data_IF_094037552801
#
_entry.id   IF_094037552801
#
_cell.length_a   1.000
_cell.length_b   1.000
_cell.length_c   1.000
_cell.angle_alpha   90.00
_cell.angle_beta   90.00
_cell.angle_gamma   90.00
#
_symmetry.space_group_name_H-M   'P 1'
#
loop_
_entity.id
_entity.type
_entity.pdbx_description
1 polymer ?
#
# COMPACT_ATOMS: atom_id res chain seq x y z
N UNK A 1 -14.11 9.75 -20.48
CA UNK A 1 -14.98 9.37 -19.80
C UNK A 1 -14.36 9.94 -18.44
N UNK A 2 -15.22 10.81 -17.47
CA UNK A 2 -15.16 11.68 -16.37
C UNK A 2 -15.85 10.41 -15.32
N UNK A 3 -15.13 10.38 -14.09
CA UNK A 3 -15.04 9.70 -12.95
C UNK A 3 -16.67 10.36 -12.06
N UNK A 4 -17.77 9.12 -11.90
CA UNK A 4 -18.22 10.00 -10.80
C UNK A 4 -18.31 10.48 -9.87
N UNK A 5 -18.90 11.39 -9.24
CA UNK A 5 -18.11 11.87 -7.90
C UNK A 5 -18.76 10.85 -6.68
N UNK A 6 -18.82 9.81 -6.73
CA UNK A 6 -19.16 8.75 -5.48
C UNK A 6 -17.80 8.11 -6.06
N UNK A 7 -17.48 7.31 -7.28
CA UNK A 7 -16.14 6.99 -7.88
C UNK A 7 -15.25 8.01 -7.02
N UNK A 8 -14.90 9.37 -7.38
CA UNK A 8 -13.93 10.15 -6.95
C UNK A 8 -13.70 10.05 -5.69
N UNK A 9 -14.53 9.96 -4.53
CA UNK A 9 -14.85 10.15 -3.05
C UNK A 9 -14.10 8.42 -2.80
N UNK A 10 -14.49 7.50 -3.11
CA UNK A 10 -14.01 6.02 -2.96
C UNK A 10 -12.85 5.81 -3.15
N UNK A 11 -12.59 6.46 -4.23
CA UNK A 11 -10.56 6.31 -4.68
C UNK A 11 -10.08 7.26 -3.62
N UNK A 12 -10.82 8.33 -3.56
CA UNK A 12 -9.91 9.05 -2.02
C UNK A 12 -10.07 8.46 -1.01
N UNK A 13 -10.81 7.45 -0.66
CA UNK A 13 -10.86 6.33 0.88
C UNK A 13 -9.96 6.17 0.18
N UNK A 14 -9.22 5.45 -0.90
CA UNK A 14 -8.83 3.83 -1.14
C UNK A 14 -7.27 4.54 -0.97
N UNK A 15 -6.98 5.68 -1.04
CA UNK A 15 -5.42 6.22 -0.86
C UNK A 15 -4.81 6.21 0.28
N UNK A 16 -6.10 5.69 1.44
CA UNK A 16 -5.12 5.72 3.01
C UNK A 16 -4.44 3.85 2.93
N UNK A 17 -4.97 3.30 1.81
CA UNK A 17 -4.51 2.23 2.02
C UNK A 17 -3.25 1.63 1.04
N UNK A 18 -2.72 2.87 0.45
CA UNK A 18 -1.73 3.10 -0.54
C UNK A 18 -0.25 2.89 0.16
N UNK A 19 0.54 1.97 -0.16
CA UNK A 19 1.44 2.03 0.15
C UNK A 19 2.85 2.29 -0.71
N UNK A 20 4.21 2.62 -1.13
CA UNK A 20 4.97 2.84 -1.90
C UNK A 20 6.01 1.75 -2.38
N UNK A 21 6.01 1.36 -3.05
CA UNK A 21 7.50 0.86 -3.94
C UNK A 21 7.77 0.82 -5.12
N UNK A 22 8.25 2.03 -5.13
CA UNK A 22 8.95 3.27 -6.95
C UNK A 22 6.72 3.22 -7.27
N UNK A 23 6.47 2.34 -7.51
CA UNK A 23 4.67 2.74 -7.38
C UNK A 23 4.00 2.93 -6.67
N UNK A 24 2.40 3.33 -6.88
CA UNK A 24 1.64 3.41 -5.22
C UNK A 24 0.89 1.39 -5.55
N UNK A 25 1.16 1.35 -4.38
CA UNK A 25 0.75 -0.11 -3.71
C UNK A 25 -0.81 -0.17 -3.15
N UNK A 26 -1.88 -0.25 -3.24
CA UNK A 26 -3.33 -0.57 -2.35
C UNK A 26 -3.16 -1.69 -1.87
N UNK A 27 -2.51 -2.19 -0.30
CA UNK A 27 -2.34 -3.49 0.18
C UNK A 27 -4.06 -3.69 0.72
N UNK A 28 -4.47 -4.41 0.34
CA UNK A 28 -6.14 -5.00 0.57
C UNK A 28 -5.76 -6.12 0.89
N UNK A 29 -5.38 -7.32 1.98
CA UNK A 29 -4.97 -8.44 2.04
C UNK A 29 -6.51 -9.56 2.00
N UNK A 30 -7.35 -8.68 2.47
CA UNK A 30 -8.62 -9.32 2.85
C UNK A 30 -9.76 -8.33 2.78
N UNK A 31 -10.93 -8.50 1.82
CA UNK A 31 -11.71 -7.29 1.85
C UNK A 31 -12.65 -7.08 3.02
N UNK A 32 -12.80 -8.50 3.54
CA UNK A 32 -13.89 -8.17 4.42
C UNK A 32 -13.55 -8.00 5.60
N UNK A 33 -12.35 -7.71 5.99
CA UNK A 33 -11.56 -7.00 7.28
C UNK A 33 -11.96 -5.84 7.47
N UNK A 34 -12.33 -5.65 8.38
CA UNK A 34 -12.82 -4.06 9.15
C UNK A 34 -12.29 -2.91 9.01
N UNK A 35 -11.35 -3.28 9.12
CA UNK A 35 -9.78 -1.85 8.55
C UNK A 35 -10.37 -1.48 7.38
N UNK A 36 -10.75 -2.12 6.08
CA UNK A 36 -11.33 -1.83 4.99
C UNK A 36 -12.71 -1.19 5.13
N UNK A 37 -13.76 -2.50 5.06
CA UNK A 37 -14.78 -2.68 5.04
C UNK A 37 -15.64 -1.58 6.07
N UNK A 38 -15.05 -1.15 6.71
CA UNK A 38 -16.02 -0.15 7.97
C UNK A 38 -15.41 1.38 7.44
N UNK A 39 -14.32 1.91 6.24
CA UNK A 39 -14.24 2.69 5.43
C UNK A 39 -14.50 3.08 3.97
N UNK A 40 -15.79 1.58 3.76
CA UNK A 40 -16.04 1.55 3.07
C UNK A 40 -16.00 0.89 1.76
N UNK A 41 -14.22 0.07 1.73
CA UNK A 41 -13.69 -0.07 1.00
C UNK A 41 -14.36 -1.54 1.04
N UNK A 42 -15.44 -2.26 -0.01
CA UNK A 42 -15.93 -3.41 0.09
C UNK A 42 -15.92 -4.10 -1.03
N UNK A 43 -16.02 -5.45 -1.57
CA UNK A 43 -15.73 -5.75 -2.62
C UNK A 43 -16.61 -5.32 -4.07
N UNK A 44 -17.89 -4.91 -3.71
CA UNK A 44 -18.89 -3.95 -3.86
C UNK A 44 -17.93 -2.74 -4.90
N UNK A 45 -17.35 -2.01 -3.80
CA UNK A 45 -16.60 -0.77 -3.96
C UNK A 45 -15.69 -0.90 -5.38
N UNK A 46 -14.73 -1.95 -5.00
CA UNK A 46 -13.63 -2.45 -5.57
C UNK A 46 -14.06 -2.85 -7.37
N UNK A 47 -15.04 -3.31 -7.77
CA UNK A 47 -15.94 -3.65 -8.93
C UNK A 47 -16.23 -2.15 -9.02
N UNK A 48 -17.09 -1.39 -8.38
CA UNK A 48 -16.63 -0.28 -8.88
C UNK A 48 -15.72 0.50 -9.72
N UNK A 49 -14.56 0.49 -8.60
CA UNK A 49 -13.45 1.69 -9.19
C UNK A 49 -12.76 0.60 -10.59
N UNK A 50 -12.93 -0.64 -10.41
CA UNK A 50 -12.44 -1.75 -11.42
C UNK A 50 -13.51 -1.36 -12.99
N UNK A 51 -14.70 -0.90 -12.84
CA UNK A 51 -15.37 -0.75 -14.20
C UNK A 51 -14.95 0.82 -14.69
N UNK A 52 -14.60 1.17 -13.75
CA UNK A 52 -13.93 3.08 -14.49
C UNK A 52 -12.36 2.70 -14.29
N UNK A 53 -11.84 1.57 -14.51
CA UNK A 53 -10.43 0.86 -15.15
C UNK A 53 -9.47 2.11 -14.28
N UNK A 54 -9.63 1.99 -12.61
CA UNK A 54 -8.87 2.28 -12.03
C UNK A 54 -7.82 1.58 -11.22
N UNK A 55 -8.49 0.23 -10.95
CA UNK A 55 -7.54 -0.93 -10.45
C UNK A 55 -7.95 -2.18 -11.37
N UNK A 56 -7.12 -3.24 -11.13
CA UNK A 56 -8.00 -4.37 -10.98
C UNK A 56 -7.80 -5.03 -9.83
N UNK A 57 -9.13 -5.54 -9.59
CA UNK A 57 -9.31 -6.91 -8.62
C UNK A 57 -9.19 -8.25 -8.91
N UNK A 58 -8.75 -9.11 -8.20
CA UNK A 58 -8.75 -10.19 -8.15
C UNK A 58 -9.10 -10.98 -6.64
N UNK A 59 -10.10 -11.60 -6.56
CA UNK A 59 -10.23 -11.86 -5.34
C UNK A 59 -8.94 -13.24 -4.75
N UNK A 60 -8.57 -13.64 -5.71
CA UNK A 60 -7.30 -14.72 -5.19
C UNK A 60 -5.56 -14.42 -5.13
N UNK A 61 -6.06 -12.89 -5.07
CA UNK A 61 -4.62 -11.71 -4.53
C UNK A 61 -3.64 -12.05 -5.83
N UNK A 62 -2.16 -11.33 -5.53
CA UNK A 62 -1.13 -10.13 -6.20
C UNK A 62 -0.05 -10.98 -5.47
N UNK A 63 0.61 -11.56 -6.22
CA UNK A 63 1.97 -11.57 -5.16
C UNK A 63 3.00 -11.29 -6.03
N UNK A 64 4.04 -10.70 -5.97
CA UNK A 64 5.57 -10.03 -6.65
C UNK A 64 6.19 -10.86 -6.00
N UNK A 65 6.83 -12.17 -6.71
CA UNK A 65 8.03 -12.40 -6.61
C UNK A 65 9.72 -12.12 -6.46
N UNK A 66 10.44 -13.10 -6.32
CA UNK A 66 11.63 -12.59 -6.48
C UNK A 66 12.48 -11.42 -5.87
N UNK A 67 11.52 -11.42 -4.77
CA UNK A 67 12.64 -10.69 -3.88
C UNK A 67 13.67 -11.11 -2.83
N UNK A 68 15.14 -10.77 -2.60
CA UNK A 68 16.18 -10.54 -2.03
C UNK A 68 15.57 -11.09 -0.55
N UNK A 69 16.82 -10.59 0.32
CA UNK A 69 16.78 -11.02 1.39
C UNK A 69 16.10 -9.67 1.85
N UNK A 70 15.84 -8.81 1.73
CA UNK A 70 15.21 -7.50 1.73
C UNK A 70 14.42 -6.46 1.39
N UNK A 71 13.64 -5.69 1.22
CA UNK A 71 12.81 -4.87 0.37
C UNK A 71 12.98 -3.88 1.70
N UNK A 72 12.13 -2.52 1.24
CA UNK A 72 11.79 -1.18 2.20
C UNK A 72 10.62 -1.05 0.96
N UNK A 73 9.28 -0.87 2.17
CA UNK A 73 8.01 0.25 1.27
C UNK A 73 7.85 0.99 2.50
N UNK A 74 6.90 2.07 1.88
CA UNK A 74 7.09 3.22 2.27
C UNK A 74 5.36 3.82 2.76
N UNK A 75 4.96 4.28 3.79
CA UNK A 75 3.43 4.66 4.18
C UNK A 75 3.68 6.12 4.33
N UNK A 76 2.88 6.87 3.99
CA UNK A 76 3.00 8.35 4.03
C UNK A 76 4.36 8.91 4.20
N UNK A 77 5.04 8.55 3.43
CA UNK A 77 6.52 9.21 3.56
C UNK A 77 7.20 8.32 4.31
N UNK A 78 7.26 7.21 5.21
CA UNK A 78 8.06 6.92 6.29
C UNK A 78 8.15 5.58 5.74
N UNK A 79 9.33 5.38 5.76
CA UNK A 79 9.99 3.74 5.49
C UNK A 79 9.97 2.69 6.58
N UNK A 80 9.49 1.71 5.91
CA UNK A 80 9.49 0.31 6.76
C UNK A 80 10.05 -0.66 6.02
N UNK A 81 11.37 -1.11 7.00
CA UNK A 81 12.10 -2.20 6.05
C UNK A 81 11.63 -3.48 6.38
N UNK A 82 11.34 -4.23 5.69
CA UNK A 82 10.52 -5.85 5.51
C UNK A 82 12.46 -6.58 5.13
N UNK A 83 12.69 -7.61 6.30
CA UNK A 83 13.36 -8.66 6.14
C UNK A 83 12.86 -10.12 5.88
N UNK A 84 12.77 -10.75 4.96
CA UNK A 84 12.52 -12.53 4.65
C UNK A 84 13.06 -13.37 5.07
N UNK A 85 12.87 -14.27 5.15
CA UNK A 85 13.72 -15.64 6.06
C UNK A 85 14.38 -16.07 5.26
N UNK A 86 13.86 -16.28 3.52
CA UNK A 86 15.33 -17.06 2.70
C UNK A 86 16.46 -15.65 2.27
N UNK A 87 17.24 -15.98 1.99
CA UNK A 87 18.16 -14.93 1.22
C UNK A 87 18.04 -14.72 -0.43
N UNK A 88 17.09 -15.63 -0.87
CA UNK A 88 16.45 -14.98 -2.03
C UNK A 88 14.89 -16.08 -2.56
N UNK A 89 14.63 -15.06 -3.51
CA UNK A 89 13.37 -15.63 -4.05
C UNK A 89 12.38 -15.69 -3.23
N UNK A 90 12.29 -15.10 -2.56
CA UNK A 90 10.89 -14.62 -1.62
C UNK A 90 9.82 -13.91 -2.15
N UNK A 91 8.77 -13.87 -2.14
CA UNK A 91 7.68 -12.95 -2.48
C UNK A 91 7.01 -12.18 -1.24
N UNK A 92 6.16 -11.29 -1.62
CA UNK A 92 5.36 -10.54 -1.04
C UNK A 92 4.23 -10.91 -1.54
N UNK A 93 2.98 -10.55 -0.67
CA UNK A 93 1.45 -10.71 -0.59
C UNK A 93 1.30 -9.26 -1.39
N UNK A 94 0.16 -8.80 -2.01
CA UNK A 94 -0.03 -7.43 -2.74
C UNK A 94 -1.31 -7.24 -2.18
N UNK A 95 -2.30 -8.45 -1.32
CA UNK A 95 -3.07 -8.33 -1.35
C UNK A 95 -4.29 -8.49 -2.57
N UNK A 96 -5.57 -8.11 -2.98
CA UNK A 96 -6.75 -8.52 -3.98
C UNK A 96 -6.58 -7.11 -4.95
N UNK A 97 -5.75 -6.20 -4.86
CA UNK A 97 -6.00 -4.71 -5.96
C UNK A 97 -4.71 -4.73 -6.48
N UNK A 98 -4.33 -4.48 -7.45
CA UNK A 98 -3.71 -3.54 -8.34
C UNK A 98 -3.81 -1.84 -9.04
N UNK A 99 -3.59 -1.29 -9.14
CA UNK A 99 -4.16 0.13 -9.77
C UNK A 99 -3.74 -0.48 -11.24
N UNK A 100 -4.36 0.54 -12.18
CA UNK A 100 -3.94 0.41 -13.37
C UNK A 100 -3.09 1.91 -13.97
N UNK A 101 -2.64 1.62 -14.96
CA UNK A 101 -1.98 3.20 -15.26
C UNK A 101 -2.77 4.36 -15.33
N UNK A 102 -4.00 4.35 -15.54
CA UNK A 102 -5.05 5.26 -14.76
C UNK A 102 -4.95 5.41 -13.90
N UNK A 103 -5.50 4.61 -13.08
CA UNK A 103 -5.42 4.49 -11.38
C UNK A 103 -3.83 5.54 -10.55
N UNK A 104 -2.99 4.90 -11.09
CA UNK A 104 -1.37 5.74 -10.75
C UNK A 104 -1.15 6.98 -10.78
N UNK A 105 -1.68 7.37 -12.07
CA UNK A 105 -1.63 8.60 -12.23
C UNK A 105 -2.54 9.91 -11.63
N UNK A 106 -3.64 9.02 -11.15
CA UNK A 106 -4.27 9.63 -9.97
C UNK A 106 -4.27 9.55 -8.84
N UNK A 107 -3.29 9.05 -8.29
CA UNK A 107 -2.86 8.73 -6.67
C UNK A 107 -1.96 10.50 -6.64
N UNK A 108 -2.49 10.84 -6.16
CA UNK A 108 -1.78 11.92 -5.01
C UNK A 108 -1.25 11.85 -3.67
N UNK A 109 0.69 11.19 -3.79
CA UNK A 109 0.84 11.48 -2.52
C UNK A 109 0.68 12.08 -1.62
N UNK A 110 0.22 13.55 -1.79
CA UNK A 110 0.00 14.67 -1.48
C UNK A 110 -1.16 14.26 -0.16
N UNK A 111 -2.44 13.66 -0.69
CA UNK A 111 -3.60 13.73 -0.24
C UNK A 111 -3.71 12.59 0.54
N UNK A 112 -2.45 11.57 0.41
CA UNK A 112 -2.54 10.36 1.59
C UNK A 112 -2.83 10.57 2.89
N UNK A 113 -4.05 10.23 3.49
CA UNK A 113 -4.01 10.30 5.38
C UNK A 113 -3.33 9.37 5.67
N UNK A 114 -2.87 9.30 6.78
CA UNK A 114 -2.09 8.07 7.77
C UNK A 114 -3.18 7.52 8.45
N UNK A 115 -3.65 6.41 8.20
CA UNK A 115 -4.24 5.34 8.82
C UNK A 115 -3.28 4.76 9.68
N UNK A 116 -3.79 4.72 11.06
CA UNK A 116 -2.70 4.28 11.62
C UNK A 116 -3.17 2.72 12.31
N UNK A 117 -4.75 2.62 12.76
CA UNK A 117 -5.54 1.41 12.15
C UNK A 117 -5.21 0.19 10.85
N UNK A 118 -5.13 1.02 9.92
CA UNK A 118 -4.30 -0.36 8.92
C UNK A 118 -2.72 -0.53 8.74
N UNK A 119 -1.92 0.96 8.91
CA UNK A 119 -0.67 0.61 9.18
C UNK A 119 -0.27 -0.53 10.18
N UNK A 120 -0.79 -0.57 11.13
CA UNK A 120 -0.74 -1.74 12.07
C UNK A 120 -1.43 -2.97 11.70
N UNK A 121 -2.25 -2.84 11.39
CA UNK A 121 -3.18 -4.07 10.56
C UNK A 121 -1.64 -4.81 9.49
N UNK A 122 -1.18 -4.04 8.29
CA UNK A 122 0.05 -4.30 7.44
C UNK A 122 0.93 -4.92 8.45
N UNK A 123 1.74 -4.11 9.50
CA UNK A 123 2.83 -4.84 9.89
C UNK A 123 2.34 -6.28 10.33
N UNK A 124 1.38 -6.07 11.77
CA UNK A 124 0.72 -7.51 12.26
C UNK A 124 0.54 -8.65 10.70
N UNK A 125 -0.01 -8.75 9.84
CA UNK A 125 -0.14 -9.67 8.37
C UNK A 125 0.84 -9.87 8.15
N UNK A 126 2.11 -8.67 8.18
CA UNK A 126 4.02 -9.13 7.86
C UNK A 126 4.52 -9.94 8.72
N UNK A 127 4.32 -9.48 9.51
CA UNK A 127 4.75 -10.14 11.24
C UNK A 127 4.46 -11.85 11.48
N UNK A 128 3.08 -11.83 10.97
CA UNK A 128 1.94 -13.29 11.67
C UNK A 128 2.67 -14.14 9.74
N UNK A 129 2.94 -13.73 8.66
CA UNK A 129 4.14 -14.23 7.50
C UNK A 129 5.34 -14.75 7.88
N UNK A 130 5.80 -14.21 8.55
CA UNK A 130 7.17 -14.97 9.26
C UNK A 130 8.61 -13.78 9.05
N UNK A 131 7.77 -12.39 8.28
CA UNK A 131 8.50 -10.95 7.90
C UNK A 131 9.33 -10.40 9.40
N UNK A 132 10.50 -10.07 9.09
CA UNK A 132 11.05 -8.95 10.39
C UNK A 132 10.45 -7.72 9.64
N UNK A 133 9.89 -7.14 10.43
CA UNK A 133 9.72 -5.67 10.18
C UNK A 133 10.15 -4.68 11.35
N UNK A 134 10.52 -3.27 10.51
CA UNK A 134 11.28 -3.07 11.58
C UNK A 134 11.07 -1.82 10.61
N UNK A 135 10.50 -0.48 11.53
CA UNK A 135 10.18 1.30 10.88
C UNK A 135 11.73 1.98 10.97
N UNK A 136 12.01 2.68 10.04
CA UNK A 136 13.75 3.18 9.81
C UNK A 136 13.30 4.60 10.81
N UNK A 137 13.75 4.69 11.50
CA UNK A 137 13.84 5.81 12.05
C UNK A 137 15.05 6.80 11.31
N UNK A 138 14.76 7.82 10.48
CA UNK A 138 15.31 8.78 10.01
C UNK A 138 15.68 9.41 10.77
N UNK A 139 16.76 9.43 11.29
CA UNK A 139 18.00 10.48 12.14
C UNK A 139 18.08 11.70 11.15
N UNK A 140 16.95 13.05 11.45
CA UNK A 140 17.22 14.28 10.66
C UNK A 140 19.19 14.74 11.42
N UNK A 141 20.16 14.08 11.51
CA UNK A 141 21.39 14.80 11.77
C UNK A 141 21.91 14.73 10.08
N UNK A 142 21.95 16.08 9.49
CA UNK A 142 23.16 16.82 8.78
C UNK A 142 22.75 17.71 8.19
N UNK A 143 22.52 19.03 8.79
CA UNK A 143 22.71 20.38 8.49
C UNK A 143 23.88 20.60 8.78
N UNK A 144 24.88 19.86 8.24
CA UNK A 144 26.46 20.42 8.08
C UNK A 144 26.85 21.75 7.36
N UNK A 145 26.37 22.77 7.95
CA UNK A 145 27.07 24.12 7.83
C UNK A 145 27.86 24.90 7.79
N UNK A 146 29.13 23.91 7.25
CA UNK A 146 30.12 24.64 7.26
C UNK A 146 30.57 25.78 6.23
N UNK A 147 30.80 26.85 7.08
CA UNK A 147 31.27 28.23 6.12
C UNK A 147 32.50 28.29 6.95
N UNK A 148 33.56 28.65 6.54
CA UNK A 148 35.05 29.41 6.38
C UNK A 148 34.99 30.33 5.71
#
# INVERSE_FOLDING_TARGET
MELSEENKKLFAVLHQFIWIQGEPLPLIFDVNAKVYADQGITEYALKQLEADGLLNFEPDGYVKKKFGKHTRLFYCGSPTKIGFPNGMNNQLDLGCVILTEKGKMLVSVQDMSRNQVFYEYVIRRWYESGYLVSSIQVDQKNTWTGVE
#
